data_IF_556538731120
#
_entry.id   IF_556538731120
#
_cell.length_a   1.000
_cell.length_b   1.000
_cell.length_c   1.000
_cell.angle_alpha   90.00
_cell.angle_beta   90.00
_cell.angle_gamma   90.00
#
_symmetry.space_group_name_H-M   'P 1'
#
loop_
_entity.id
_entity.type
_entity.pdbx_description
1 polymer ?
#
# COMPACT_ATOMS: atom_id res chain seq x y z
N UNK A 1 12.03 -72.94 -26.12
CA UNK A 1 12.98 -71.52 -25.87
C UNK A 1 12.03 -70.75 -25.92
N UNK A 2 11.64 -69.90 -24.57
CA UNK A 2 10.97 -69.11 -24.38
C UNK A 2 11.72 -68.05 -23.77
N UNK A 3 11.60 -66.91 -24.41
CA UNK A 3 11.72 -65.76 -24.55
C UNK A 3 10.90 -65.27 -23.58
N UNK A 4 11.37 -64.63 -22.53
CA UNK A 4 10.72 -63.83 -21.65
C UNK A 4 11.30 -62.00 -21.71
N UNK A 5 10.27 -61.25 -21.76
CA UNK A 5 9.82 -60.19 -22.04
C UNK A 5 9.90 -59.48 -20.64
N UNK A 6 10.81 -59.05 -20.12
CA UNK A 6 11.05 -58.08 -19.13
C UNK A 6 10.25 -56.48 -19.48
N UNK A 7 8.88 -56.42 -18.84
CA UNK A 7 8.68 -54.59 -18.94
C UNK A 7 9.60 -53.46 -17.91
N UNK A 8 10.07 -52.95 -18.69
CA UNK A 8 11.27 -52.00 -18.33
C UNK A 8 10.70 -50.79 -17.55
N UNK A 9 10.92 -50.36 -16.14
CA UNK A 9 9.97 -49.35 -15.23
C UNK A 9 10.31 -48.18 -15.86
N UNK A 10 9.29 -47.38 -15.86
CA UNK A 10 9.53 -45.82 -16.43
C UNK A 10 8.44 -45.06 -15.60
N UNK A 11 9.48 -45.24 -14.48
CA UNK A 11 8.75 -44.04 -13.49
C UNK A 11 9.85 -43.06 -12.68
N UNK A 12 9.44 -42.15 -12.76
CA UNK A 12 10.04 -40.28 -12.39
C UNK A 12 11.15 -39.51 -13.14
N UNK A 13 9.95 -38.56 -13.86
CA UNK A 13 10.70 -37.42 -14.00
C UNK A 13 9.70 -36.39 -14.16
N UNK A 14 8.70 -36.08 -13.41
CA UNK A 14 7.81 -34.89 -13.18
C UNK A 14 7.93 -34.27 -11.93
N UNK A 15 8.60 -33.78 -11.34
CA UNK A 15 9.02 -33.01 -10.64
C UNK A 15 9.57 -31.92 -10.07
N UNK A 16 10.46 -31.61 -10.73
CA UNK A 16 11.38 -30.48 -10.71
C UNK A 16 10.70 -29.17 -11.19
N UNK A 17 9.68 -28.85 -11.58
CA UNK A 17 9.39 -27.40 -12.40
C UNK A 17 8.55 -26.20 -11.37
N UNK A 18 8.43 -26.56 -10.48
CA UNK A 18 7.06 -25.50 -9.64
C UNK A 18 7.66 -24.67 -8.66
N UNK A 19 9.36 -24.82 -7.67
CA UNK A 19 9.85 -24.33 -6.95
C UNK A 19 10.74 -22.98 -7.61
N UNK A 20 10.71 -22.52 -8.86
CA UNK A 20 11.22 -21.87 -9.29
C UNK A 20 10.59 -20.35 -9.16
N UNK A 21 9.17 -20.25 -9.78
CA UNK A 21 8.79 -19.10 -9.74
C UNK A 21 8.23 -18.56 -8.76
N UNK A 22 8.00 -18.68 -7.27
CA UNK A 22 8.55 -18.46 -5.94
C UNK A 22 9.36 -17.78 -5.69
N UNK A 23 10.73 -18.31 -6.20
CA UNK A 23 11.48 -17.45 -5.68
C UNK A 23 11.92 -16.34 -6.38
N UNK A 24 11.45 -16.45 -7.34
CA UNK A 24 11.21 -14.65 -7.88
C UNK A 24 11.14 -13.47 -7.78
N UNK A 25 9.79 -13.92 -7.19
CA UNK A 25 9.05 -12.93 -6.39
C UNK A 25 9.66 -12.08 -4.98
N UNK A 26 10.33 -12.88 -5.12
CA UNK A 26 11.57 -12.48 -3.70
C UNK A 26 12.40 -11.18 -3.79
N UNK A 27 12.58 -10.14 -4.66
CA UNK A 27 13.66 -9.47 -4.78
C UNK A 27 13.63 -8.07 -5.81
N UNK A 28 11.81 -8.04 -6.06
CA UNK A 28 11.39 -6.72 -6.69
C UNK A 28 11.50 -5.60 -5.57
N UNK A 29 12.48 -5.16 -4.80
CA UNK A 29 11.94 -3.86 -4.59
C UNK A 29 11.92 -3.39 -5.69
N UNK A 30 11.33 -2.34 -5.15
CA UNK A 30 10.74 -1.70 -6.72
C UNK A 30 11.95 -0.08 -6.73
N UNK A 31 12.90 -0.46 -7.73
CA UNK A 31 13.94 0.29 -7.92
C UNK A 31 14.20 2.00 -8.33
N UNK A 32 12.71 2.12 -8.85
CA UNK A 32 11.85 3.79 -9.70
C UNK A 32 11.08 4.48 -8.33
N UNK A 33 12.08 4.82 -7.93
CA UNK A 33 10.52 5.80 -6.74
C UNK A 33 10.93 7.48 -6.86
N UNK A 34 9.69 8.08 -7.67
CA UNK A 34 9.49 9.38 -7.42
C UNK A 34 8.65 10.23 -6.92
N UNK A 35 9.23 11.76 -6.66
CA UNK A 35 8.44 12.06 -5.72
C UNK A 35 7.13 12.98 -6.32
N UNK A 36 6.00 12.47 -5.84
CA UNK A 36 4.80 13.23 -6.04
C UNK A 36 3.99 14.10 -4.71
N UNK A 37 4.07 15.22 -6.16
CA UNK A 37 3.28 16.36 -5.24
C UNK A 37 1.96 16.59 -5.06
N UNK A 38 1.07 17.33 -4.19
CA UNK A 38 -0.21 17.61 -4.73
C UNK A 38 0.06 19.44 -3.31
N UNK A 39 -0.30 19.98 -5.46
CA UNK A 39 0.23 21.24 -4.86
C UNK A 39 -0.77 22.27 -4.05
N UNK A 40 -1.90 21.88 -4.12
CA UNK A 40 -3.00 22.74 -3.10
C UNK A 40 -2.72 22.92 -1.76
N UNK A 41 -2.13 22.05 -1.24
CA UNK A 41 -1.77 21.78 0.59
C UNK A 41 -0.74 21.62 0.72
N UNK A 42 -0.07 21.80 -0.31
CA UNK A 42 1.62 20.95 -0.50
C UNK A 42 1.88 20.15 0.71
N UNK A 43 1.50 19.20 -0.18
CA UNK A 43 1.92 17.58 0.15
C UNK A 43 2.91 16.77 -0.60
N UNK A 44 3.93 16.11 -0.03
CA UNK A 44 5.24 15.45 -0.70
C UNK A 44 5.11 14.17 -0.03
N UNK A 45 5.04 13.27 -1.26
CA UNK A 45 5.52 11.63 -1.19
C UNK A 45 6.17 10.85 -2.36
N UNK A 46 7.07 9.53 -1.96
CA UNK A 46 7.22 9.10 -2.58
C UNK A 46 6.56 7.91 -3.61
N UNK A 47 6.51 7.81 -4.58
CA UNK A 47 5.47 6.36 -5.37
C UNK A 47 6.11 5.75 -6.35
N UNK A 48 6.34 4.60 -5.96
CA UNK A 48 7.38 3.65 -6.61
C UNK A 48 6.49 3.50 -8.22
N UNK A 49 6.78 4.10 -8.83
CA UNK A 49 6.39 4.12 -10.51
C UNK A 49 6.45 2.62 -11.65
N UNK A 50 7.30 2.12 -10.84
CA UNK A 50 7.61 0.99 -11.26
C UNK A 50 6.46 -0.12 -10.86
N UNK A 51 5.58 0.14 -10.00
CA UNK A 51 4.25 -0.54 -9.43
C UNK A 51 3.01 0.38 -9.72
N UNK A 52 3.39 0.78 -9.82
CA UNK A 52 1.59 2.10 -10.11
C UNK A 52 1.83 3.23 -11.26
N UNK A 53 0.66 3.26 -12.12
CA UNK A 53 0.45 4.21 -12.97
C UNK A 53 -0.53 5.11 -12.36
N UNK A 54 -0.85 6.35 -12.92
CA UNK A 54 -1.55 7.56 -12.80
C UNK A 54 -3.38 7.02 -12.96
N UNK A 55 -4.32 6.77 -12.32
CA UNK A 55 -5.79 6.17 -12.44
C UNK A 55 -6.72 7.18 -12.32
N UNK A 56 -6.78 8.44 -12.38
CA UNK A 56 -7.68 9.30 -11.98
C UNK A 56 -7.57 10.28 -10.56
N UNK A 57 -8.44 10.66 -10.10
CA UNK A 57 -8.90 11.64 -8.87
C UNK A 57 -8.97 10.18 -7.75
N UNK A 58 -8.71 10.84 -6.49
CA UNK A 58 -8.67 10.51 -5.51
C UNK A 58 -10.15 10.13 -4.44
N UNK A 59 -11.25 9.67 -3.81
CA UNK A 59 -12.19 9.70 -3.34
C UNK A 59 -12.52 11.12 -2.53
N UNK A 60 -11.50 11.65 -1.88
CA UNK A 60 -11.37 11.86 -1.11
C UNK A 60 -9.95 13.21 -1.06
N UNK A 61 -10.77 14.78 -0.81
CA UNK A 61 -9.68 15.71 -1.19
C UNK A 61 -9.06 15.34 -2.14
N UNK A 62 -8.19 16.94 -2.64
CA UNK A 62 -7.27 17.13 -4.02
C UNK A 62 -5.75 15.77 -3.83
N UNK A 63 -5.58 15.23 -4.96
CA UNK A 63 -4.41 14.70 -5.31
C UNK A 63 -5.00 13.79 -6.61
N UNK A 64 -4.01 12.71 -6.06
CA UNK A 64 -3.72 11.50 -7.61
C UNK A 64 -4.40 9.86 -6.51
N UNK A 65 -4.86 9.46 -7.88
CA UNK A 65 -4.54 7.87 -7.17
C UNK A 65 -4.11 7.28 -8.77
N UNK A 66 -3.27 6.40 -8.12
CA UNK A 66 -2.44 5.34 -8.88
C UNK A 66 -3.05 3.87 -8.79
N UNK A 67 -3.07 3.06 -9.48
CA UNK A 67 -3.33 1.66 -9.77
C UNK A 67 -2.01 0.74 -10.16
N UNK A 68 -1.67 -0.43 -9.72
CA UNK A 68 -1.19 -1.31 -10.30
C UNK A 68 -1.86 -1.68 -11.57
N UNK A 69 -1.22 -2.46 -13.02
CA UNK A 69 -1.59 -2.52 -14.01
C UNK A 69 -3.03 -4.00 -13.86
N UNK A 70 -2.70 -4.91 -12.75
CA UNK A 70 -3.43 -5.87 -12.50
C UNK A 70 -4.91 -5.66 -11.92
N UNK A 71 -5.19 -4.18 -11.53
CA UNK A 71 -6.03 -3.59 -10.55
C UNK A 71 -6.17 -4.20 -9.33
N UNK A 72 -5.06 -4.88 -9.08
CA UNK A 72 -5.22 -5.83 -7.50
C UNK A 72 -4.59 -4.67 -6.43
N UNK A 73 -3.59 -3.73 -6.48
CA UNK A 73 -3.27 -2.64 -5.66
C UNK A 73 -3.69 -1.12 -5.92
N UNK A 74 -4.10 -0.39 -5.60
CA UNK A 74 -4.12 0.95 -5.45
C UNK A 74 -3.49 1.70 -4.26
N UNK A 75 -3.10 2.84 -5.04
CA UNK A 75 -2.64 4.33 -3.76
C UNK A 75 -2.56 5.44 -4.04
N UNK A 76 -4.40 6.07 -3.40
CA UNK A 76 -4.39 7.29 -3.43
C UNK A 76 -3.86 8.48 -2.15
N UNK A 77 -3.26 9.25 -3.01
CA UNK A 77 -2.79 10.40 -2.20
C UNK A 77 -3.97 12.00 -2.55
N UNK A 78 -3.75 12.09 -1.34
CA UNK A 78 -4.46 13.46 -0.81
C UNK A 78 -4.10 14.36 -0.11
N UNK A 79 -4.54 15.51 -0.06
CA UNK A 79 -4.71 16.38 0.92
C UNK A 79 -6.05 17.19 1.00
N UNK A 80 -6.50 17.27 2.34
CA UNK A 80 -7.69 18.53 2.76
C UNK A 80 -7.06 19.29 3.63
N UNK A 81 -8.26 20.27 4.01
CA UNK A 81 -8.30 21.02 4.81
C UNK A 81 -8.43 20.71 6.26
N UNK A 82 -8.28 21.44 7.06
CA UNK A 82 -8.41 20.90 8.41
C UNK A 82 -9.40 22.32 9.56
N UNK A 83 -10.10 22.21 8.45
CA UNK A 83 -11.10 23.32 9.03
C UNK A 83 -11.35 23.55 10.56
N UNK A 84 -11.74 21.84 10.54
CA UNK A 84 -12.12 21.87 12.51
C UNK A 84 -10.86 22.03 13.17
N UNK A 85 -10.16 22.10 13.30
CA UNK A 85 -9.00 22.11 13.68
C UNK A 85 -8.31 20.61 14.64
N UNK A 86 -9.13 19.59 13.95
CA UNK A 86 -9.28 18.43 14.44
C UNK A 86 -7.84 17.93 14.74
N UNK A 87 -7.61 17.31 15.77
CA UNK A 87 -6.21 16.64 16.06
C UNK A 87 -6.20 14.62 15.48
N UNK A 88 -5.47 14.11 15.39
CA UNK A 88 -5.06 12.89 14.66
C UNK A 88 -6.25 11.83 15.24
N UNK A 89 -6.46 11.82 16.33
CA UNK A 89 -7.16 11.07 17.65
C UNK A 89 -8.74 11.42 17.13
N UNK A 90 -9.15 12.47 17.39
CA UNK A 90 -10.70 12.80 17.03
C UNK A 90 -10.73 13.25 15.27
N UNK A 91 -9.83 13.71 14.21
CA UNK A 91 -10.50 13.42 12.85
C UNK A 91 -10.34 11.42 12.48
N UNK A 92 -9.50 10.81 13.50
CA UNK A 92 -9.94 9.44 13.11
C UNK A 92 -11.19 8.75 13.82
N UNK A 93 -11.76 9.38 14.63
CA UNK A 93 -12.67 8.82 15.21
C UNK A 93 -14.49 9.45 14.05
N UNK A 94 -13.90 10.33 13.84
CA UNK A 94 -15.21 11.08 12.86
C UNK A 94 -15.41 10.75 11.35
N UNK A 95 -13.94 10.50 11.06
CA UNK A 95 -13.82 10.23 9.77
C UNK A 95 -13.18 8.71 9.41
N UNK A 96 -13.31 7.55 10.43
CA UNK A 96 -13.20 6.82 10.04
C UNK A 96 -14.89 6.17 9.90
N UNK A 97 -15.18 5.73 9.21
CA UNK A 97 -16.07 4.65 8.82
C UNK A 97 -16.16 2.96 9.24
N UNK A 98 -15.27 3.03 9.75
CA UNK A 98 -15.01 1.47 10.73
C UNK A 98 -15.29 1.17 11.61
N UNK A 99 -15.36 0.19 12.49
CA UNK A 99 -15.20 -0.04 14.02
C UNK A 99 -13.97 -0.21 13.90
N UNK A 100 -13.68 0.22 15.08
CA UNK A 100 -12.41 0.84 15.45
C UNK A 100 -11.74 -1.43 16.13
N UNK A 101 -12.34 -2.24 16.44
CA UNK A 101 -12.97 -3.34 16.50
C UNK A 101 -12.43 -4.28 15.19
N UNK A 102 -12.75 -3.54 13.96
CA UNK A 102 -12.51 -4.03 12.75
C UNK A 102 -10.40 -4.07 12.01
N UNK A 103 -9.91 -3.16 13.01
CA UNK A 103 -8.44 -2.74 12.70
C UNK A 103 -7.81 -3.75 13.17
N UNK A 104 -6.97 -4.25 12.38
CA UNK A 104 -5.64 -4.99 13.29
C UNK A 104 -4.41 -4.24 13.53
N UNK A 105 -4.05 -2.49 12.85
CA UNK A 105 -3.11 -2.00 13.64
C UNK A 105 -3.59 -0.57 13.63
N UNK A 106 -3.04 0.00 14.70
CA UNK A 106 -3.62 1.30 15.01
C UNK A 106 -2.93 2.23 15.79
N UNK A 107 -1.93 3.33 15.29
CA UNK A 107 -0.85 3.46 15.96
C UNK A 107 -1.36 5.77 15.84
N UNK A 108 -1.53 6.18 16.32
CA UNK A 108 -1.83 7.29 16.68
C UNK A 108 -0.78 8.43 17.72
N UNK A 109 -0.65 9.26 17.03
CA UNK A 109 0.72 10.18 17.32
C UNK A 109 0.12 11.74 17.76
N UNK A 110 1.13 12.75 18.27
CA UNK A 110 1.00 13.94 18.20
C UNK A 110 0.55 14.89 16.46
N UNK A 111 1.17 14.10 15.68
CA UNK A 111 0.86 14.67 14.26
C UNK A 111 0.80 13.89 13.52
N UNK A 112 0.53 12.48 13.59
CA UNK A 112 -0.21 11.46 13.15
C UNK A 112 -0.94 10.56 13.51
N UNK A 113 -1.76 9.86 12.34
CA UNK A 113 -2.19 8.26 12.84
C UNK A 113 -1.93 7.44 11.47
N UNK A 114 -2.02 6.33 11.87
CA UNK A 114 -1.52 5.20 10.69
C UNK A 114 -2.61 3.70 11.39
N UNK A 115 -3.38 3.41 10.24
CA UNK A 115 -4.01 2.11 10.73
C UNK A 115 -3.91 1.34 9.58
N UNK A 116 -4.09 0.17 9.49
CA UNK A 116 -4.32 -1.13 8.88
C UNK A 116 -5.38 -2.09 9.34
N UNK A 117 -6.23 -2.48 8.50
CA UNK A 117 -7.20 -3.30 8.62
C UNK A 117 -7.22 -4.35 6.99
N UNK A 118 -7.44 -5.81 7.21
CA UNK A 118 -8.02 -6.48 6.36
C UNK A 118 -9.29 -7.01 6.49
N UNK A 119 -9.51 -7.19 5.28
CA UNK A 119 -10.99 -7.74 4.86
C UNK A 119 -10.94 -8.60 3.69
N UNK A 120 -11.65 -9.49 3.36
CA UNK A 120 -11.89 -9.88 1.91
C UNK A 120 -10.73 -10.55 1.23
N UNK A 121 -9.78 -10.89 1.76
CA UNK A 121 -8.13 -10.97 1.27
C UNK A 121 -7.43 -9.84 0.88
N UNK A 122 -8.09 -8.05 1.18
CA UNK A 122 -7.57 -7.10 1.02
C UNK A 122 -6.91 -6.20 2.27
N UNK A 123 -5.99 -5.78 2.40
CA UNK A 123 -5.06 -5.26 3.16
C UNK A 123 -5.26 -3.38 3.11
N UNK A 124 -6.12 -2.86 3.73
CA UNK A 124 -6.33 -1.41 3.06
C UNK A 124 -5.41 -1.11 4.51
N UNK A 125 -3.61 -0.05 4.33
CA UNK A 125 -3.11 0.71 4.71
C UNK A 125 -3.71 1.82 4.69
N UNK A 126 -3.51 2.93 5.73
CA UNK A 126 -3.58 4.50 6.10
C UNK A 126 -3.18 5.28 6.55
N UNK A 127 -2.47 6.65 5.98
CA UNK A 127 -1.87 7.02 7.22
C UNK A 127 -2.35 8.80 6.77
N UNK A 128 -2.19 9.80 7.61
CA UNK A 128 -2.50 11.04 7.96
C UNK A 128 -2.15 11.72 8.43
N UNK A 129 -0.93 12.54 8.01
CA UNK A 129 -0.03 13.79 8.74
C UNK A 129 -0.86 15.15 9.10
N UNK A 130 -0.18 15.47 10.37
CA UNK A 130 -1.43 17.11 10.16
C UNK A 130 -0.35 17.58 10.33
N UNK A 131 -0.47 19.14 9.46
CA UNK A 131 0.61 20.13 9.52
C UNK A 131 0.03 20.90 10.40
N UNK A 132 1.44 21.23 11.36
CA UNK A 132 1.48 22.34 12.69
C UNK A 132 0.83 23.36 12.05
N UNK A 133 -0.07 24.86 12.55
CA UNK A 133 0.05 25.60 12.63
C UNK A 133 -0.91 26.59 11.50
N UNK A 134 0.40 26.41 9.96
CA UNK A 134 -0.04 27.67 9.25
C UNK A 134 -1.37 27.48 8.23
N UNK A 135 -1.27 26.04 8.21
CA UNK A 135 -2.06 25.60 6.62
C UNK A 135 -2.58 24.73 6.73
N UNK A 136 -3.49 24.66 8.48
CA UNK A 136 -4.43 23.92 8.22
C UNK A 136 -4.90 22.54 8.15
N UNK A 137 -3.86 21.71 7.00
CA UNK A 137 -4.04 20.57 6.03
C UNK A 137 -3.93 19.01 6.71
N UNK A 138 -4.17 18.27 6.06
CA UNK A 138 -3.91 17.02 6.14
C UNK A 138 -3.57 16.35 5.17
N UNK A 139 -2.80 15.60 5.62
CA UNK A 139 -1.63 15.02 3.96
C UNK A 139 -1.71 13.56 4.18
N UNK A 140 -2.91 12.97 3.36
CA UNK A 140 -2.85 11.56 3.27
C UNK A 140 -2.75 10.59 2.38
N UNK A 141 -2.60 9.10 2.57
CA UNK A 141 -2.40 8.53 1.55
C UNK A 141 -3.27 6.97 1.99
N UNK A 142 -4.02 6.31 1.36
CA UNK A 142 -4.79 5.03 1.51
C UNK A 142 -3.86 4.00 0.44
N UNK A 143 -3.41 3.15 0.92
CA UNK A 143 -2.56 1.94 -0.03
C UNK A 143 -3.79 0.50 0.02
N UNK A 144 -3.99 -0.01 -1.07
CA UNK A 144 -4.87 -1.01 -1.08
C UNK A 144 -3.91 -2.16 -1.75
N UNK A 145 -3.79 -3.39 -1.11
CA UNK A 145 -2.78 -4.44 -1.98
C UNK A 145 -3.39 -5.91 -1.28
N UNK A 146 -3.15 -7.06 -2.09
CA UNK A 146 -3.81 -8.52 -1.72
C UNK A 146 -2.86 -8.72 -0.33
N UNK A 147 -3.77 -9.51 0.59
CA UNK A 147 -3.05 -10.00 2.08
C UNK A 147 -1.98 -10.79 1.87
N UNK A 148 -1.97 -12.33 0.58
CA UNK A 148 -1.20 -12.91 0.01
C UNK A 148 0.12 -12.20 -0.42
N UNK A 149 0.28 -11.33 -0.42
CA UNK A 149 1.72 -10.34 -1.04
C UNK A 149 1.98 -9.78 -0.11
N UNK A 150 1.40 -9.83 1.18
CA UNK A 150 1.88 -8.61 2.98
C UNK A 150 3.30 -8.53 2.98
N UNK A 151 3.77 -9.83 2.45
CA UNK A 151 5.21 -9.58 2.58
C UNK A 151 6.48 -9.13 1.64
N UNK A 152 6.04 -9.27 0.26
CA UNK A 152 6.19 -8.11 -0.30
C UNK A 152 6.08 -6.83 -0.57
N UNK A 153 5.07 -6.29 0.16
CA UNK A 153 4.51 -4.64 0.53
C UNK A 153 4.85 -4.10 1.46
N UNK A 154 5.87 -5.30 2.80
CA UNK A 154 5.95 -4.22 3.93
C UNK A 154 7.12 -3.73 3.65
N UNK A 155 8.34 -3.52 3.08
CA UNK A 155 8.82 -2.26 2.90
C UNK A 155 8.72 -1.37 1.83
N UNK A 156 7.86 -1.74 0.87
CA UNK A 156 6.90 -0.36 -0.11
C UNK A 156 6.09 0.30 0.90
N UNK A 157 5.04 -0.04 1.74
CA UNK A 157 4.54 0.42 2.82
C UNK A 157 5.02 1.37 3.32
N UNK A 158 6.03 0.94 4.42
CA UNK A 158 7.53 1.57 5.44
C UNK A 158 7.84 2.47 4.41
N UNK A 159 8.18 2.76 3.51
CA UNK A 159 9.09 3.80 2.34
C UNK A 159 7.72 4.68 1.60
N UNK A 160 6.78 4.40 1.31
CA UNK A 160 5.47 4.88 1.39
C UNK A 160 5.20 5.96 2.62
N UNK A 161 4.91 5.43 3.38
CA UNK A 161 4.91 5.68 4.99
C UNK A 161 5.22 6.79 5.29
N UNK A 162 6.74 6.42 5.03
CA UNK A 162 7.92 7.47 6.05
C UNK A 162 8.15 8.71 5.14
N UNK A 163 8.14 8.68 3.73
CA UNK A 163 8.06 9.91 3.01
C UNK A 163 7.18 10.90 3.21
N UNK A 164 5.77 10.38 3.37
CA UNK A 164 4.54 11.29 3.64
C UNK A 164 5.31 12.69 4.37
N UNK A 165 4.87 13.89 4.08
CA UNK A 165 5.30 15.10 4.59
C UNK A 165 5.08 16.37 3.78
N UNK A 166 4.34 17.07 4.91
CA UNK A 166 3.95 18.77 4.00
C UNK A 166 4.99 19.02 3.52
N UNK A 167 4.78 19.93 2.39
CA UNK A 167 6.25 20.85 1.41
C UNK A 167 6.27 21.91 2.40
N UNK A 168 7.67 22.01 2.77
CA UNK A 168 8.17 23.07 3.94
C UNK A 168 8.04 24.09 2.99
N UNK A 169 7.39 25.60 3.11
CA UNK A 169 6.96 26.76 2.44
C UNK A 169 8.12 27.43 3.07
#
# INVERSE_FOLDING_TARGET
MRLQFLPGVIIALISLLRTDAYAQMRDQSPTDWRSFEVREFGTRIQVPVSIFAPAGKPERGSGQRFERSDGRAALSIYSRPNDKGENPATYLRHNLRMDRAALDYVRIARSFFAISSERDGIILYSRCNFSSRALRAIHCFDLTYPQEEKRAWDAVVTRISLSLRPLEG
#
